data_IF_626184467681
#
_entry.id   IF_626184467681
#
_cell.length_a   1.000
_cell.length_b   1.000
_cell.length_c   1.000
_cell.angle_alpha   90.00
_cell.angle_beta   90.00
_cell.angle_gamma   90.00
#
_symmetry.space_group_name_H-M   'P 1'
#
loop_
_entity.id
_entity.type
_entity.pdbx_description
1 polymer ?
#
# COMPACT_ATOMS: atom_id res chain seq x y z
N UNK A 1 -15.46 -26.27 10.87
CA UNK A 1 -15.11 -24.69 10.36
C UNK A 1 -16.24 -23.93 10.01
N UNK A 2 -16.73 -23.09 10.64
CA UNK A 2 -17.77 -22.16 10.52
C UNK A 2 -17.85 -21.42 9.58
N UNK A 3 -18.67 -20.96 8.45
CA UNK A 3 -18.05 -19.64 7.69
C UNK A 3 -18.70 -18.88 8.39
N UNK A 4 -18.35 -17.52 8.71
CA UNK A 4 -19.26 -16.13 9.04
C UNK A 4 -18.51 -15.23 8.01
N UNK A 5 -19.60 -14.71 7.30
CA UNK A 5 -19.19 -13.08 6.15
C UNK A 5 -19.17 -11.88 7.18
N UNK A 6 -18.39 -11.15 7.19
CA UNK A 6 -18.75 -9.94 7.68
C UNK A 6 -18.22 -8.94 6.71
N UNK A 7 -18.87 -7.79 6.89
CA UNK A 7 -18.61 -6.28 6.05
C UNK A 7 -18.97 -5.11 7.29
N UNK A 8 -17.85 -4.27 6.87
CA UNK A 8 -17.35 -3.10 7.90
C UNK A 8 -17.99 -1.99 7.53
N UNK A 9 -18.71 -0.92 7.99
CA UNK A 9 -18.71 0.71 7.23
C UNK A 9 -17.93 1.63 8.56
N UNK A 10 -17.30 2.53 7.91
CA UNK A 10 -16.58 3.03 8.51
C UNK A 10 -16.63 5.01 8.14
N UNK A 11 -16.33 5.38 9.00
CA UNK A 11 -16.55 7.09 8.81
C UNK A 11 -15.27 7.56 7.45
N UNK A 12 -16.04 7.81 5.99
CA UNK A 12 -15.12 8.40 5.05
C UNK A 12 -15.25 9.97 4.89
N UNK A 13 -14.72 10.43 3.92
CA UNK A 13 -15.01 11.79 3.47
C UNK A 13 -13.81 11.94 2.58
N UNK A 14 -13.52 13.35 1.78
CA UNK A 14 -13.05 13.97 1.07
C UNK A 14 -11.46 13.85 1.61
N UNK A 15 -11.42 14.55 2.69
CA UNK A 15 -9.81 14.69 3.32
C UNK A 15 -9.36 12.92 3.99
N UNK A 16 -10.51 11.99 3.99
CA UNK A 16 -10.19 11.08 5.31
C UNK A 16 -11.18 9.82 4.35
N UNK A 17 -9.99 9.06 3.07
CA UNK A 17 -10.46 8.00 2.92
C UNK A 17 -9.61 6.78 2.47
N UNK A 18 -9.82 5.53 2.15
CA UNK A 18 -8.19 4.87 1.60
C UNK A 18 -8.14 5.17 -0.34
N UNK A 19 -8.35 6.80 -0.44
CA UNK A 19 -7.67 7.13 -1.74
C UNK A 19 -6.86 8.12 -1.27
N UNK A 20 -6.98 8.69 -0.11
CA UNK A 20 -6.11 10.02 0.31
C UNK A 20 -4.91 9.09 1.44
N UNK A 21 -5.25 8.70 1.88
CA UNK A 21 -4.60 7.70 3.19
C UNK A 21 -3.99 6.06 3.20
N UNK A 22 -2.90 6.26 3.26
CA UNK A 22 -2.62 4.67 3.44
C UNK A 22 -3.65 3.84 4.41
N UNK A 23 -3.48 2.58 3.87
CA UNK A 23 -4.66 2.07 4.68
C UNK A 23 -4.35 1.17 6.40
N UNK A 24 -3.43 1.27 6.59
CA UNK A 24 -2.67 1.10 7.92
C UNK A 24 -2.88 2.27 8.68
N UNK A 25 -2.65 3.71 7.60
CA UNK A 25 -2.94 4.72 8.74
C UNK A 25 -4.87 5.00 9.09
N UNK A 26 -5.31 4.62 7.88
CA UNK A 26 -6.62 5.07 7.44
C UNK A 26 -7.65 4.22 8.81
N UNK A 27 -7.47 2.83 8.69
CA UNK A 27 -7.71 2.37 9.64
C UNK A 27 -7.06 2.43 11.32
N UNK A 28 -6.15 2.34 11.77
CA UNK A 28 -5.66 3.18 12.72
C UNK A 28 -6.00 4.38 13.20
N UNK A 29 -6.47 4.89 12.08
CA UNK A 29 -6.58 6.61 12.63
C UNK A 29 -7.84 7.07 13.40
N UNK A 30 -7.80 8.08 14.54
CA UNK A 30 -8.77 8.39 15.45
C UNK A 30 -10.08 8.63 14.84
N UNK A 31 -10.18 9.01 13.70
CA UNK A 31 -11.28 9.71 13.04
C UNK A 31 -11.89 8.78 12.69
N UNK A 32 -11.73 7.22 12.41
CA UNK A 32 -11.97 6.33 11.86
C UNK A 32 -13.09 5.65 12.59
N UNK A 33 -14.16 5.98 12.49
CA UNK A 33 -15.07 5.78 13.13
C UNK A 33 -15.76 4.23 12.71
N UNK A 34 -15.54 3.30 13.47
CA UNK A 34 -16.81 2.26 13.39
C UNK A 34 -17.98 2.23 13.32
N UNK A 35 -18.72 2.55 12.32
CA UNK A 35 -20.06 2.59 11.94
C UNK A 35 -20.89 1.39 11.83
N UNK A 36 -20.99 0.28 11.42
CA UNK A 36 -21.37 -0.85 11.62
C UNK A 36 -20.48 -1.66 11.39
N UNK A 37 -20.83 -3.02 11.77
CA UNK A 37 -20.62 -3.92 11.30
C UNK A 37 -21.72 -4.81 11.23
N UNK A 38 -21.88 -5.65 9.82
CA UNK A 38 -22.99 -6.44 9.55
C UNK A 38 -22.80 -7.95 9.12
N UNK A 39 -22.96 -8.77 9.50
CA UNK A 39 -22.37 -10.66 9.75
C UNK A 39 -23.31 -11.40 9.81
N UNK A 40 -23.07 -13.01 8.83
CA UNK A 40 -24.21 -13.86 9.15
C UNK A 40 -23.08 -15.17 9.75
N UNK A 41 -23.97 -16.04 9.56
CA UNK A 41 -23.15 -17.43 10.16
C UNK A 41 -23.53 -18.38 8.70
N UNK A 42 -22.78 -18.65 7.82
CA UNK A 42 -23.45 -19.89 6.59
C UNK A 42 -24.34 -19.15 6.05
N UNK A 43 -25.17 -19.69 5.62
CA UNK A 43 -26.80 -19.60 5.44
C UNK A 43 -28.20 -19.04 6.33
N UNK A 44 -27.30 -18.70 7.60
CA UNK A 44 -28.20 -18.01 8.61
C UNK A 44 -28.76 -16.29 7.75
N UNK A 45 -29.61 -15.96 8.33
CA UNK A 45 -30.15 -14.47 8.55
C UNK A 45 -28.92 -13.28 8.76
N UNK A 46 -28.59 -12.02 8.19
CA UNK A 46 -28.13 -11.51 8.51
C UNK A 46 -28.26 -10.06 9.44
N UNK A 47 -27.33 -10.33 10.60
CA UNK A 47 -27.73 -9.33 11.50
C UNK A 47 -26.24 -8.08 11.50
N UNK A 48 -26.80 -6.66 11.51
CA UNK A 48 -26.17 -5.56 11.77
C UNK A 48 -25.77 -4.76 12.93
N UNK A 49 -24.59 -4.63 13.44
CA UNK A 49 -24.46 -3.65 15.13
C UNK A 49 -23.84 -2.77 14.40
N UNK A 50 -24.56 -1.53 15.15
CA UNK A 50 -23.93 -0.02 15.52
C UNK A 50 -23.36 -0.02 16.18
N UNK A 51 -22.13 1.17 16.24
CA UNK A 51 -21.03 1.33 17.15
C UNK A 51 -20.13 0.64 17.63
N UNK A 52 -18.91 1.76 17.37
CA UNK A 52 -17.75 0.34 17.68
C UNK A 52 -17.45 0.04 19.31
N UNK A 53 -18.24 0.08 20.14
CA UNK A 53 -18.41 -0.57 21.68
C UNK A 53 -18.94 -1.37 21.44
N UNK A 54 -20.91 -1.56 20.77
CA UNK A 54 -20.77 -2.63 20.60
C UNK A 54 -20.60 -3.40 20.02
N UNK A 55 -20.02 -3.61 18.81
CA UNK A 55 -19.32 -4.18 17.95
C UNK A 55 -17.85 -5.06 18.66
N UNK A 56 -17.20 -4.04 19.56
CA UNK A 56 -16.15 -4.68 19.88
C UNK A 56 -16.66 -6.21 21.08
N UNK A 57 -17.83 -5.54 21.74
CA UNK A 57 -19.01 -6.51 22.61
C UNK A 57 -18.75 -7.74 22.20
N UNK A 58 -19.31 -7.09 21.10
CA UNK A 58 -19.89 -8.84 20.35
C UNK A 58 -18.57 -9.17 19.61
N UNK A 59 -17.51 -8.65 18.89
CA UNK A 59 -16.66 -9.65 18.65
C UNK A 59 -15.80 -10.21 19.98
N UNK A 60 -15.92 -9.97 20.83
CA UNK A 60 -15.12 -10.75 22.37
C UNK A 60 -16.13 -11.63 22.58
N UNK A 61 -17.31 -11.45 22.31
CA UNK A 61 -18.04 -13.04 22.93
C UNK A 61 -18.17 -13.87 21.80
N UNK A 62 -17.89 -13.88 20.78
CA UNK A 62 -17.69 -14.90 19.96
C UNK A 62 -16.43 -15.65 19.98
N UNK A 63 -16.64 -16.79 19.73
CA UNK A 63 -15.57 -17.64 20.08
C UNK A 63 -14.86 -18.32 18.38
N UNK A 64 -13.81 -17.77 18.17
CA UNK A 64 -12.97 -17.42 16.87
C UNK A 64 -12.27 -18.52 16.23
N UNK A 65 -12.09 -19.75 16.98
CA UNK A 65 -11.35 -20.63 17.28
C UNK A 65 -11.39 -21.45 15.82
N UNK A 66 -12.92 -21.68 15.38
CA UNK A 66 -13.19 -22.81 14.40
C UNK A 66 -13.93 -21.97 13.73
N UNK A 67 -13.87 -20.29 13.32
CA UNK A 67 -14.36 -19.47 12.00
C UNK A 67 -13.11 -19.45 11.14
N UNK A 68 -13.99 -19.37 9.93
CA UNK A 68 -13.47 -18.43 8.41
C UNK A 68 -14.15 -17.43 8.83
N UNK A 69 -13.53 -16.45 8.64
CA UNK A 69 -13.99 -14.75 8.59
C UNK A 69 -13.33 -14.85 7.02
N UNK A 70 -15.21 -14.52 6.56
CA UNK A 70 -15.14 -13.86 4.74
C UNK A 70 -15.73 -12.45 4.82
N UNK A 71 -14.45 -11.97 4.14
CA UNK A 71 -15.12 -10.70 3.39
C UNK A 71 -14.72 -9.86 2.20
N UNK A 72 -15.13 -8.91 1.73
CA UNK A 72 -14.48 -8.69 0.38
C UNK A 72 -13.20 -7.23 0.57
N UNK A 73 -12.15 -7.64 0.24
CA UNK A 73 -11.07 -7.09 0.14
C UNK A 73 -10.66 -6.30 1.62
N UNK A 74 -10.46 -8.31 2.42
CA UNK A 74 -9.91 -8.28 3.64
C UNK A 74 -8.21 -7.89 3.64
N UNK A 75 -7.48 -8.13 3.01
CA UNK A 75 -6.30 -8.17 3.06
C UNK A 75 -5.93 -6.40 2.82
N UNK A 76 -6.83 -5.12 2.34
CA UNK A 76 -6.86 -3.97 2.43
C UNK A 76 -7.41 -3.54 3.05
N UNK A 77 -8.59 -3.99 4.11
CA UNK A 77 -9.19 -3.10 5.00
C UNK A 77 -9.70 -3.61 6.27
N UNK A 78 -10.54 -4.81 5.86
CA UNK A 78 -11.30 -5.11 7.14
C UNK A 78 -10.86 -5.97 7.62
N UNK A 79 -9.69 -6.59 7.62
CA UNK A 79 -8.91 -8.03 8.66
C UNK A 79 -8.10 -6.82 9.50
N UNK A 80 -7.77 -5.09 8.78
CA UNK A 80 -6.78 -4.84 10.06
C UNK A 80 -7.54 -4.25 11.37
N UNK A 81 -8.81 -3.87 10.74
CA UNK A 81 -10.07 -3.29 11.69
C UNK A 81 -10.07 -4.76 12.92
N UNK A 82 -11.14 -5.78 12.15
CA UNK A 82 -10.76 -6.71 12.66
C UNK A 82 -9.85 -7.49 14.02
N UNK A 83 -8.73 -7.58 13.31
CA UNK A 83 -8.03 -7.87 14.18
C UNK A 83 -6.84 -7.09 15.19
N UNK A 84 -6.83 -5.45 14.80
CA UNK A 84 -6.12 -4.64 15.63
C UNK A 84 -7.07 -3.86 16.52
N UNK A 85 -8.07 -3.97 16.02
CA UNK A 85 -9.16 -2.93 17.20
C UNK A 85 -10.12 -3.79 18.11
N UNK A 86 -10.52 -4.82 16.71
CA UNK A 86 -11.75 -5.93 17.37
C UNK A 86 -10.79 -7.11 18.48
N UNK A 87 -9.32 -7.78 17.95
CA UNK A 87 -8.77 -8.74 18.31
C UNK A 87 -9.18 -9.76 17.74
N UNK A 88 -9.94 -10.14 16.84
CA UNK A 88 -10.36 -11.04 16.16
C UNK A 88 -9.21 -11.66 15.64
N UNK A 89 -9.80 -13.29 15.67
CA UNK A 89 -8.36 -14.60 15.22
C UNK A 89 -8.91 -15.38 15.36
N UNK A 90 -8.92 -15.51 13.78
CA UNK A 90 -10.03 -16.46 13.08
C UNK A 90 -9.00 -18.23 12.94
N UNK A 91 -9.77 -18.96 13.08
CA UNK A 91 -9.37 -20.04 12.69
C UNK A 91 -8.60 -20.02 10.74
N UNK A 92 -9.29 -19.33 9.92
CA UNK A 92 -8.84 -19.00 8.61
C UNK A 92 -9.53 -17.18 8.72
N UNK A 93 -9.02 -16.99 7.42
CA UNK A 93 -9.23 -16.03 6.81
C UNK A 93 -9.55 -16.02 4.97
N UNK A 94 -10.53 -15.46 4.65
CA UNK A 94 -10.73 -15.45 3.35
C UNK A 94 -11.08 -13.88 2.85
N UNK A 95 -11.03 -13.82 1.72
CA UNK A 95 -11.19 -12.72 0.83
C UNK A 95 -12.14 -12.72 -0.49
N UNK A 96 -12.87 -12.93 -0.96
CA UNK A 96 -13.42 -12.92 -1.89
C UNK A 96 -12.85 -12.21 -2.61
N UNK A 97 -12.60 -10.61 -2.78
CA UNK A 97 -11.63 -10.11 -3.90
C UNK A 97 -10.29 -10.94 -4.18
N UNK A 98 -9.63 -11.57 -3.35
CA UNK A 98 -8.48 -12.06 -3.66
C UNK A 98 -8.60 -13.30 -4.73
N UNK A 99 -9.88 -14.60 -4.37
CA UNK A 99 -9.99 -15.24 -4.83
C UNK A 99 -10.64 -14.99 -6.59
N UNK A 100 -11.58 -13.78 -6.45
CA UNK A 100 -11.65 -13.54 -8.10
C UNK A 100 -10.94 -13.00 -8.94
N UNK A 101 -9.19 -12.66 -8.67
CA UNK A 101 -8.63 -12.10 -9.02
C UNK A 101 -8.06 -12.98 -10.46
N UNK A 102 -7.37 -14.37 -10.09
CA UNK A 102 -7.03 -15.49 -11.15
C UNK A 102 -8.48 -15.14 -11.80
N UNK A 103 -10.23 -15.02 -11.78
CA UNK A 103 -10.54 -14.90 -12.72
C UNK A 103 -11.18 -13.92 -13.85
N UNK A 104 -10.92 -12.57 -13.15
CA UNK A 104 -11.58 -11.47 -13.74
C UNK A 104 -10.80 -10.16 -13.63
N UNK A 105 -9.70 -10.25 -13.34
CA UNK A 105 -9.06 -9.30 -12.90
C UNK A 105 -8.81 -8.17 -14.15
N UNK A 106 -8.85 -9.01 -15.17
CA UNK A 106 -8.44 -8.37 -16.54
C UNK A 106 -9.37 -7.55 -16.95
N UNK A 107 -10.75 -8.13 -16.62
CA UNK A 107 -11.91 -7.99 -17.82
C UNK A 107 -13.05 -6.96 -16.78
N UNK A 108 -13.75 -8.15 -15.78
CA UNK A 108 -14.95 -7.34 -15.00
C UNK A 108 -14.23 -6.26 -14.11
N UNK A 109 -13.06 -6.42 -13.56
CA UNK A 109 -12.48 -6.45 -12.05
C UNK A 109 -13.12 -6.63 -10.81
N UNK A 110 -12.45 -6.19 -10.04
CA UNK A 110 -12.55 -6.48 -8.55
C UNK A 110 -13.27 -6.02 -7.46
N UNK A 111 -14.11 -5.12 -7.51
CA UNK A 111 -14.84 -4.08 -6.52
C UNK A 111 -15.96 -5.25 -6.48
N UNK A 112 -16.62 -5.64 -5.76
CA UNK A 112 -18.13 -6.37 -5.18
C UNK A 112 -19.39 -5.70 -6.00
N UNK A 113 -19.13 -4.75 -6.10
CA UNK A 113 -20.49 -4.23 -7.32
C UNK A 113 -20.09 -4.65 -8.85
N UNK A 114 -19.60 -4.57 -9.30
CA UNK A 114 -18.79 -5.44 -10.24
C UNK A 114 -19.10 -6.78 -10.28
N UNK A 115 -18.71 -7.64 -9.40
CA UNK A 115 -18.85 -8.92 -9.30
C UNK A 115 -19.92 -9.11 -9.20
N UNK A 116 -20.75 -8.81 -8.47
CA UNK A 116 -22.11 -9.04 -7.74
C UNK A 116 -23.42 -9.21 -9.02
N UNK A 117 -22.83 -7.74 -10.11
CA UNK A 117 -23.63 -7.47 -11.42
C UNK A 117 -23.39 -8.52 -12.36
N UNK A 118 -21.79 -9.20 -12.73
CA UNK A 118 -21.27 -9.92 -13.42
C UNK A 118 -21.66 -11.43 -13.13
N UNK A 119 -22.10 -11.52 -12.19
CA UNK A 119 -22.84 -13.25 -11.36
C UNK A 119 -24.19 -12.89 -11.55
N UNK A 120 -24.70 -11.72 -11.57
CA UNK A 120 -26.76 -11.98 -11.69
C UNK A 120 -26.90 -12.34 -9.93
N UNK A 121 -26.13 -11.49 -9.34
CA UNK A 121 -26.38 -11.62 -8.07
C UNK A 121 -27.18 -10.32 -7.55
N UNK A 122 -26.84 -9.44 -8.03
CA UNK A 122 -27.65 -7.81 -7.95
C UNK A 122 -27.20 -6.82 -8.32
N UNK A 123 -27.24 -5.55 -7.60
CA UNK A 123 -27.21 -4.82 -8.05
C UNK A 123 -26.42 -3.76 -6.47
N UNK A 124 -25.17 -3.31 -6.41
CA UNK A 124 -24.92 -2.53 -4.76
C UNK A 124 -25.43 -1.09 -5.15
N UNK A 125 -25.90 -0.90 -4.08
CA UNK A 125 -26.65 0.62 -4.14
C UNK A 125 -25.97 1.61 -3.15
N UNK A 126 -25.57 2.38 -3.66
CA UNK A 126 -24.31 3.21 -2.62
C UNK A 126 -25.02 4.22 -1.79
N UNK A 127 -26.35 3.96 -2.70
CA UNK A 127 -26.66 5.57 -2.02
C UNK A 127 -26.95 5.80 -0.09
N UNK A 128 -26.85 4.92 0.65
CA UNK A 128 -27.05 5.45 1.39
C UNK A 128 -25.57 5.89 2.42
N UNK A 129 -24.42 5.00 1.80
CA UNK A 129 -23.06 5.38 1.53
C UNK A 129 -22.40 6.36 1.70
N UNK A 130 -23.83 6.87 0.21
CA UNK A 130 -22.72 8.54 -0.26
C UNK A 130 -23.87 9.10 0.29
N UNK A 131 -24.66 9.57 0.86
CA UNK A 131 -25.70 10.12 2.02
C UNK A 131 -24.88 10.97 3.17
N UNK A 132 -24.58 10.03 3.89
CA UNK A 132 -23.47 9.89 5.24
C UNK A 132 -21.98 10.24 4.87
N UNK A 133 -21.51 10.44 4.21
CA UNK A 133 -20.56 11.21 3.87
C UNK A 133 -19.84 12.30 4.17
N UNK A 134 -18.71 12.09 5.04
CA UNK A 134 -18.17 12.91 6.10
C UNK A 134 -19.15 13.42 7.48
N UNK A 135 -19.96 12.02 7.89
CA UNK A 135 -20.75 12.27 9.07
C UNK A 135 -20.63 10.87 9.75
N UNK A 136 -20.18 11.36 11.14
CA UNK A 136 -19.53 10.06 12.08
C UNK A 136 -21.26 9.87 12.63
N UNK A 137 -21.29 8.48 13.03
CA UNK A 137 -22.94 7.86 13.63
C UNK A 137 -23.38 8.72 14.52
N UNK A 138 -22.76 9.50 15.36
CA UNK A 138 -23.82 10.49 16.23
C UNK A 138 -24.32 11.09 15.06
N UNK A 139 -23.88 11.36 14.18
CA UNK A 139 -24.86 12.57 13.48
C UNK A 139 -25.68 11.83 12.71
N UNK A 140 -26.14 10.21 12.70
CA UNK A 140 -27.13 9.82 11.61
C UNK A 140 -28.75 10.04 12.32
N UNK A 141 -29.82 10.25 11.35
CA UNK A 141 -31.04 10.42 11.86
C UNK A 141 -31.15 8.69 12.21
N UNK A 142 -31.94 8.29 12.47
CA UNK A 142 -32.79 7.01 12.81
C UNK A 142 -33.48 6.29 11.75
N UNK A 143 -33.61 7.08 10.23
CA UNK A 143 -33.51 7.03 9.04
C UNK A 143 -32.66 6.55 8.29
N UNK A 144 -31.35 7.51 8.79
CA UNK A 144 -30.19 6.82 7.68
C UNK A 144 -29.25 5.61 8.55
N UNK A 145 -29.60 4.95 9.93
CA UNK A 145 -28.95 4.28 10.87
C UNK A 145 -29.95 2.91 10.12
N UNK A 146 -31.01 3.02 9.89
CA UNK A 146 -32.10 1.98 9.22
C UNK A 146 -31.59 1.46 7.82
N UNK A 147 -31.27 2.77 7.02
CA UNK A 147 -30.87 2.63 5.68
C UNK A 147 -29.33 1.84 5.06
N UNK A 148 -28.20 2.15 6.19
CA UNK A 148 -27.25 2.12 6.07
C UNK A 148 -27.09 0.50 6.75
N UNK A 149 -28.15 -0.11 7.69
CA UNK A 149 -28.23 -1.06 8.37
C UNK A 149 -28.80 -1.96 7.03
N UNK A 150 -29.68 -1.66 6.51
CA UNK A 150 -29.82 -2.09 5.07
C UNK A 150 -28.82 -2.73 3.86
N UNK A 151 -28.04 -1.63 3.68
CA UNK A 151 -27.02 -1.46 2.69
C UNK A 151 -25.69 -2.38 3.19
N UNK A 152 -25.09 -2.42 4.43
CA UNK A 152 -24.32 -3.38 4.87
C UNK A 152 -24.64 -4.63 5.10
N UNK A 153 -25.56 -5.05 5.37
CA UNK A 153 -26.65 -6.07 5.24
C UNK A 153 -26.33 -6.86 4.25
N UNK A 154 -26.91 -6.39 2.98
CA UNK A 154 -27.11 -6.81 1.56
C UNK A 154 -25.17 -6.59 0.74
N UNK A 155 -24.24 -5.97 1.36
CA UNK A 155 -23.42 -6.12 1.07
C UNK A 155 -22.78 -7.60 1.87
N UNK A 156 -22.80 -7.96 2.56
CA UNK A 156 -22.80 -9.29 3.31
C UNK A 156 -23.48 -10.52 2.65
N UNK A 157 -24.35 -10.25 2.41
CA UNK A 157 -25.33 -11.75 1.61
C UNK A 157 -24.72 -11.34 -0.13
N UNK A 158 -24.38 -10.68 -0.38
CA UNK A 158 -23.40 -10.27 -2.19
C UNK A 158 -22.53 -10.91 -1.83
N UNK A 159 -21.41 -10.68 -0.76
CA UNK A 159 -20.46 -11.35 -0.29
C UNK A 159 -20.00 -13.00 0.02
N UNK A 160 -21.49 -13.52 0.63
CA UNK A 160 -21.34 -14.75 1.24
C UNK A 160 -21.83 -15.62 -0.38
N UNK A 161 -22.94 -15.09 -1.03
CA UNK A 161 -23.06 -15.74 -2.66
C UNK A 161 -21.86 -15.50 -3.39
N UNK A 162 -20.79 -14.38 -3.43
CA UNK A 162 -19.65 -14.80 -4.07
C UNK A 162 -18.97 -15.77 -3.52
N UNK A 163 -18.43 -15.66 -2.24
CA UNK A 163 -17.50 -16.48 -1.96
C UNK A 163 -18.59 -18.16 -2.53
N UNK A 164 -19.66 -18.36 -1.92
CA UNK A 164 -20.07 -19.74 -2.54
C UNK A 164 -19.77 -20.25 -3.68
N UNK A 165 -19.63 -19.49 -5.06
CA UNK A 165 -19.36 -19.49 -6.19
C UNK A 165 -17.65 -19.17 -6.87
N UNK A 166 -16.95 -18.70 -5.45
CA UNK A 166 -15.23 -18.93 -5.86
C UNK A 166 -14.77 -20.12 -5.16
N UNK A 167 -15.57 -20.53 -3.87
CA UNK A 167 -14.80 -21.40 -3.18
C UNK A 167 -15.10 -23.13 -3.86
N UNK A 168 -15.68 -22.98 -5.07
CA UNK A 168 -16.27 -23.96 -5.48
C UNK A 168 -14.74 -24.58 -6.42
N UNK A 169 -14.25 -22.84 -7.46
CA UNK A 169 -13.39 -22.39 -8.24
C UNK A 169 -12.05 -22.57 -7.72
N UNK A 170 -11.96 -22.04 -6.05
CA UNK A 170 -10.22 -22.11 -5.54
C UNK A 170 -9.82 -23.35 -4.69
N UNK A 171 -8.83 -24.19 -5.29
CA UNK A 171 -8.53 -24.53 -4.43
C UNK A 171 -8.04 -24.72 -3.19
N UNK A 172 -8.12 -25.95 -2.22
CA UNK A 172 -7.71 -25.69 -0.98
C UNK A 172 -6.28 -24.86 -0.76
N UNK A 173 -5.28 -25.37 -1.23
CA UNK A 173 -4.01 -24.98 -2.10
C UNK A 173 -3.97 -23.54 -1.75
N UNK A 174 -4.93 -22.54 -2.82
CA UNK A 174 -5.16 -21.50 -2.62
C UNK A 174 -5.71 -20.44 -1.42
N UNK A 175 -6.35 -21.27 -1.08
CA UNK A 175 -7.29 -20.59 -0.08
C UNK A 175 -6.34 -20.73 1.41
N UNK A 176 -5.44 -21.32 1.74
CA UNK A 176 -3.97 -21.64 2.11
C UNK A 176 -3.55 -20.18 1.72
N UNK A 177 -2.94 -20.07 0.73
CA UNK A 177 -2.65 -19.11 0.43
C UNK A 177 -2.68 -17.19 0.75
N UNK A 178 -4.40 -17.49 0.53
CA UNK A 178 -4.75 -15.92 0.83
C UNK A 178 -5.18 -15.93 2.13
N UNK A 179 -5.14 -17.16 3.05
CA UNK A 179 -5.48 -16.95 4.27
C UNK A 179 -4.24 -16.62 5.03
N UNK A 180 -2.49 -16.77 4.20
CA UNK A 180 -1.49 -16.70 4.84
C UNK A 180 -1.29 -15.50 4.23
N UNK A 181 -1.59 -14.59 3.69
CA UNK A 181 -1.68 -13.62 2.70
C UNK A 181 -1.91 -12.31 3.71
N UNK A 182 -3.60 -12.27 4.28
CA UNK A 182 -4.40 -11.96 5.22
C UNK A 182 -3.49 -12.01 6.23
N UNK A 183 -2.86 -12.75 6.64
CA UNK A 183 -1.90 -12.95 8.09
C UNK A 183 -0.76 -12.59 8.21
N UNK A 184 -0.11 -12.20 7.34
CA UNK A 184 1.56 -11.19 6.55
C UNK A 184 0.68 -10.03 6.92
N UNK A 185 -0.30 -9.47 7.08
CA UNK A 185 -0.68 -8.13 7.29
C UNK A 185 -1.06 -8.02 8.58
N UNK A 186 -2.15 -8.88 8.95
CA UNK A 186 -2.73 -8.64 10.35
C UNK A 186 -1.88 -9.13 11.66
N UNK A 187 -1.17 -10.35 11.61
CA UNK A 187 -0.29 -11.03 12.25
C UNK A 187 0.95 -10.97 11.95
N UNK A 188 1.46 -9.60 12.24
CA UNK A 188 2.72 -9.15 11.71
C UNK A 188 3.87 -9.87 12.60
N UNK A 189 5.38 -10.69 12.23
CA UNK A 189 6.28 -10.76 13.28
C UNK A 189 7.75 -10.27 13.47
N UNK A 190 8.04 -9.42 12.50
CA UNK A 190 9.44 -8.82 12.81
C UNK A 190 8.83 -7.66 13.50
N UNK A 191 10.02 -7.56 14.25
CA UNK A 191 10.12 -6.57 15.49
C UNK A 191 10.87 -4.96 14.26
N UNK A 192 10.63 -3.84 14.92
CA UNK A 192 11.27 -2.75 13.70
C UNK A 192 12.21 -2.52 14.73
N UNK A 193 13.17 -2.15 14.50
CA UNK A 193 14.59 -1.49 14.71
C UNK A 193 14.12 0.24 14.57
N UNK A 194 13.11 1.08 15.44
CA UNK A 194 12.78 2.06 15.16
C UNK A 194 13.20 3.40 15.30
N UNK A 195 14.52 3.00 16.39
CA UNK A 195 15.72 4.18 16.33
C UNK A 195 17.22 4.35 15.06
N UNK A 196 16.85 2.91 14.50
CA UNK A 196 17.58 3.34 12.97
C UNK A 196 16.75 3.82 12.30
N UNK A 197 15.63 3.84 12.03
CA UNK A 197 14.72 4.17 10.72
C UNK A 197 14.94 5.62 10.84
N UNK A 198 14.59 5.91 12.33
CA UNK A 198 14.64 7.83 12.79
C UNK A 198 16.08 8.56 12.66
N UNK A 199 16.75 7.70 13.45
CA UNK A 199 18.42 8.20 12.88
C UNK A 199 18.50 8.01 11.24
N UNK A 200 18.35 7.36 10.60
CA UNK A 200 18.34 7.67 9.23
C UNK A 200 17.56 8.67 8.08
N UNK A 201 16.04 8.51 8.58
CA UNK A 201 15.22 9.50 8.19
C UNK A 201 15.72 11.07 8.57
N UNK A 202 16.43 11.38 9.40
CA UNK A 202 17.21 12.67 10.37
C UNK A 202 18.45 12.94 9.24
N UNK A 203 18.83 12.18 9.16
CA UNK A 203 20.42 12.37 8.22
C UNK A 203 20.11 12.17 7.05
N UNK A 204 19.59 11.68 6.47
CA UNK A 204 18.74 12.12 5.06
C UNK A 204 17.92 13.29 5.03
N UNK A 205 16.78 13.64 5.55
CA UNK A 205 16.18 14.83 5.64
C UNK A 205 17.44 16.24 6.18
N UNK A 206 18.54 16.01 6.79
CA UNK A 206 20.08 16.71 6.81
C UNK A 206 20.95 16.71 5.77
N UNK A 207 21.03 16.07 5.10
CA UNK A 207 21.66 15.81 4.06
C UNK A 207 20.71 16.56 2.83
N UNK A 208 19.78 16.33 2.91
CA UNK A 208 19.13 17.25 1.52
C UNK A 208 18.68 18.67 1.87
N UNK A 209 18.45 19.06 3.46
CA UNK A 209 18.68 20.39 3.62
C UNK A 209 19.87 20.84 3.77
N UNK A 210 20.87 20.76 3.96
CA UNK A 210 22.41 21.06 4.06
C UNK A 210 22.47 20.92 1.90
N UNK A 211 22.19 19.83 1.35
CA UNK A 211 22.58 20.35 -0.61
C UNK A 211 21.52 21.53 -0.75
N UNK A 212 20.42 21.65 -0.35
CA UNK A 212 19.47 22.94 -0.97
C UNK A 212 20.42 24.17 -0.66
N UNK A 213 20.81 24.30 0.76
CA UNK A 213 21.46 25.40 1.23
C UNK A 213 22.59 25.56 0.29
N UNK A 214 23.48 24.85 0.80
CA UNK A 214 24.71 25.09 -0.46
C UNK A 214 24.26 25.43 -1.68
N UNK A 215 23.54 25.29 -2.60
CA UNK A 215 22.87 25.47 -3.98
C UNK A 215 22.49 27.14 -3.58
N UNK A 216 21.51 27.44 -3.35
CA UNK A 216 20.89 28.18 -2.44
C UNK A 216 21.55 29.27 -2.35
N UNK A 217 23.02 29.12 -1.72
CA UNK A 217 24.25 30.00 -1.42
C UNK A 217 24.67 30.34 -2.49
N UNK A 218 24.96 29.28 -3.59
CA UNK A 218 25.72 29.27 -4.88
C UNK A 218 25.45 30.24 -5.84
N UNK A 219 23.78 29.84 -5.45
CA UNK A 219 22.56 30.75 -7.09
C UNK A 219 22.17 32.01 -6.48
N UNK A 220 22.66 32.57 -5.13
CA UNK A 220 22.63 33.93 -4.57
C UNK A 220 20.58 34.44 -4.43
N UNK A 221 19.81 32.81 -4.00
CA UNK A 221 18.36 32.94 -3.70
C UNK A 221 18.46 33.42 -1.78
N UNK A 222 18.94 33.72 -1.11
CA UNK A 222 18.79 34.56 -0.38
C UNK A 222 18.19 36.01 -0.34
N UNK A 223 17.29 35.73 0.11
CA UNK A 223 16.51 37.46 0.27
C UNK A 223 16.60 37.96 1.55
N UNK A 224 17.61 39.30 2.06
CA UNK A 224 17.13 39.65 3.09
C UNK A 224 15.88 39.25 4.20
N UNK A 225 16.12 38.72 5.13
CA UNK A 225 15.42 38.03 6.04
C UNK A 225 14.50 36.80 6.22
N UNK A 226 14.93 36.05 4.73
CA UNK A 226 14.43 34.70 4.81
C UNK A 226 15.41 33.92 5.82
N UNK A 227 14.56 33.01 6.00
CA UNK A 227 14.65 31.74 7.04
C UNK A 227 14.89 30.47 6.17
N UNK A 228 16.05 29.83 6.63
CA UNK A 228 16.47 28.71 5.89
C UNK A 228 15.45 27.82 5.37
N UNK A 229 13.99 27.69 6.12
CA UNK A 229 13.54 26.94 6.09
C UNK A 229 12.54 27.46 4.54
N UNK A 230 12.43 28.54 4.70
CA UNK A 230 11.98 29.31 3.28
C UNK A 230 13.00 29.60 2.32
N UNK A 231 14.32 29.43 2.27
CA UNK A 231 15.30 28.88 1.37
C UNK A 231 15.01 27.83 0.61
N UNK A 232 14.88 26.81 1.63
CA UNK A 232 15.04 25.47 1.17
C UNK A 232 13.27 25.39 0.45
N UNK A 233 12.14 25.60 0.59
CA UNK A 233 11.11 25.40 -0.30
C UNK A 233 11.29 26.15 -1.12
N UNK A 234 11.90 27.24 -1.60
CA UNK A 234 11.29 28.24 -2.45
C UNK A 234 12.97 27.65 -3.34
N UNK A 235 13.74 27.12 -3.26
CA UNK A 235 15.11 26.16 -4.11
C UNK A 235 14.51 24.83 -4.61
N UNK A 236 13.46 24.41 -3.56
CA UNK A 236 12.96 22.73 -3.88
C UNK A 236 11.80 22.69 -5.06
N UNK A 237 11.17 24.25 -4.81
CA UNK A 237 9.98 24.44 -5.92
C UNK A 237 10.55 24.79 -7.61
N UNK A 238 12.00 25.61 -7.30
CA UNK A 238 12.43 25.46 -8.38
C UNK A 238 13.20 23.96 -9.03
N UNK A 239 14.19 23.44 -8.51
CA UNK A 239 14.63 22.08 -8.80
C UNK A 239 12.98 21.18 -8.92
N UNK A 240 12.12 21.22 -8.14
CA UNK A 240 10.83 20.11 -8.62
C UNK A 240 10.42 20.58 -9.74
N UNK A 241 10.11 21.90 -10.09
CA UNK A 241 9.55 21.61 -11.13
C UNK A 241 10.30 21.46 -12.71
N UNK A 242 9.90 20.93 -13.72
CA UNK A 242 10.78 20.81 -14.67
C UNK A 242 10.66 22.30 -15.80
N UNK A 243 9.89 23.27 -15.93
CA UNK A 243 9.67 24.34 -16.54
C UNK A 243 10.98 25.41 -15.56
N UNK A 244 10.58 25.57 -14.34
CA UNK A 244 11.62 26.24 -13.62
C UNK A 244 13.25 25.84 -13.46
N UNK A 245 13.57 24.56 -13.55
CA UNK A 245 14.71 24.08 -13.57
C UNK A 245 15.39 24.24 -15.30
N UNK A 246 14.16 24.22 -16.14
CA UNK A 246 15.36 24.49 -17.35
C UNK A 246 15.52 26.01 -17.44
N UNK A 247 14.69 26.78 -17.15
CA UNK A 247 14.87 28.67 -17.11
C UNK A 247 16.16 28.09 -16.20
N UNK A 248 16.56 27.89 -15.04
CA UNK A 248 17.70 27.60 -14.22
C UNK A 248 18.90 26.95 -15.05
N UNK A 249 18.79 26.17 -15.63
CA UNK A 249 19.90 25.88 -16.46
C UNK A 249 20.29 27.14 -17.74
N UNK A 250 19.15 26.87 -18.40
CA UNK A 250 19.18 28.68 -19.38
C UNK A 250 19.83 29.62 -18.63
N UNK A 251 19.54 30.20 -17.73
CA UNK A 251 19.99 31.53 -16.72
C UNK A 251 21.90 31.04 -17.07
N UNK A 252 22.05 29.98 -15.98
CA UNK A 252 23.58 29.64 -16.38
C UNK A 252 24.21 29.10 -17.84
N UNK A 253 23.29 29.21 -18.40
CA UNK A 253 24.23 29.07 -19.65
C UNK A 253 24.15 27.70 -20.31
N UNK A 254 23.75 27.05 -19.36
CA UNK A 254 23.51 25.28 -20.01
C UNK A 254 22.26 24.80 -21.15
N UNK A 255 22.46 24.63 -22.55
CA UNK A 255 21.37 24.12 -23.22
C UNK A 255 20.85 22.52 -21.87
N UNK A 256 19.27 23.13 -22.42
CA UNK A 256 18.47 22.03 -21.72
C UNK A 256 17.95 20.93 -22.24
N UNK A 257 18.47 19.54 -21.81
CA UNK A 257 18.58 18.20 -22.51
C UNK A 257 16.99 18.28 -23.20
N UNK A 258 16.44 17.63 -24.05
CA UNK A 258 15.18 17.32 -24.54
C UNK A 258 15.15 15.80 -25.06
N UNK A 259 13.74 15.85 -24.98
CA UNK A 259 13.03 14.49 -25.00
C UNK A 259 11.89 14.21 -25.94
N UNK A 260 11.76 13.19 -26.99
CA UNK A 260 10.36 13.15 -27.23
C UNK A 260 9.46 12.30 -26.66
N UNK A 261 8.30 13.04 -25.93
CA UNK A 261 7.06 12.20 -25.11
C UNK A 261 6.79 10.96 -25.49
N UNK A 262 6.98 10.25 -25.34
CA UNK A 262 6.07 8.63 -25.94
C UNK A 262 4.91 8.80 -25.44
N UNK A 263 4.16 9.38 -24.74
CA UNK A 263 2.81 9.47 -24.18
C UNK A 263 2.15 10.45 -25.34
N UNK A 264 2.71 11.81 -25.87
CA UNK A 264 2.53 12.63 -26.12
C UNK A 264 3.05 13.41 -27.73
N UNK A 265 3.93 12.65 -28.37
CA UNK A 265 4.41 12.58 -29.42
C UNK A 265 5.32 14.21 -29.51
N UNK A 266 5.17 14.74 -28.43
CA UNK A 266 6.05 16.33 -28.29
C UNK A 266 6.86 16.27 -27.71
N UNK A 267 8.20 17.30 -27.80
CA UNK A 267 9.23 17.34 -27.33
C UNK A 267 8.96 17.60 -25.66
N UNK A 268 10.03 17.40 -24.87
CA UNK A 268 9.56 17.76 -23.83
C UNK A 268 11.38 17.58 -23.12
N UNK A 269 11.55 18.53 -22.01
CA UNK A 269 13.10 18.48 -20.91
C UNK A 269 13.01 16.97 -20.41
N UNK A 270 14.63 16.42 -21.17
CA UNK A 270 14.52 15.24 -20.24
C UNK A 270 15.34 15.76 -18.89
N UNK A 271 14.63 15.54 -17.77
CA UNK A 271 15.19 15.85 -16.68
C UNK A 271 14.91 14.71 -15.63
N UNK A 272 15.01 13.47 -15.81
CA UNK A 272 14.95 12.41 -15.22
C UNK A 272 16.17 12.14 -14.99
N UNK A 273 16.14 10.39 -13.81
CA UNK A 273 17.38 9.63 -13.86
C UNK A 273 17.46 8.76 -14.59
N UNK A 274 16.41 8.87 -15.73
CA UNK A 274 16.89 7.85 -17.19
C UNK A 274 17.34 8.38 -18.15
N UNK A 275 17.39 9.77 -18.08
CA UNK A 275 17.89 10.30 -19.02
C UNK A 275 19.38 11.32 -19.11
N UNK A 276 20.24 10.45 -19.79
CA UNK A 276 21.44 10.53 -20.21
C UNK A 276 22.16 11.74 -20.35
N UNK A 277 21.74 12.90 -20.83
CA UNK A 277 22.35 13.92 -21.36
C UNK A 277 21.75 14.84 -19.91
N UNK A 278 21.15 14.76 -19.28
CA UNK A 278 20.71 15.27 -17.97
C UNK A 278 21.41 14.66 -16.78
N UNK A 279 21.73 13.28 -16.94
CA UNK A 279 22.98 12.44 -16.28
C UNK A 279 23.79 13.02 -15.97
N UNK A 280 24.67 13.47 -17.52
CA UNK A 280 26.13 14.17 -17.77
C UNK A 280 26.42 15.46 -16.64
N UNK A 281 25.11 16.34 -17.11
CA UNK A 281 25.35 17.67 -15.90
C UNK A 281 25.83 17.59 -14.74
N UNK A 282 25.70 16.43 -13.87
CA UNK A 282 26.02 15.90 -12.48
C UNK A 282 27.73 15.76 -12.21
N UNK A 283 28.44 15.75 -13.41
CA UNK A 283 29.32 16.15 -13.65
C UNK A 283 30.10 17.06 -14.48
N UNK A 284 29.34 18.09 -14.43
CA UNK A 284 29.38 19.13 -15.28
C UNK A 284 30.64 20.17 -14.89
N UNK A 285 31.80 20.79 -15.22
CA UNK A 285 32.53 21.57 -15.22
C UNK A 285 32.46 22.63 -14.08
N UNK A 286 31.71 23.25 -14.57
CA UNK A 286 30.83 24.01 -13.48
C UNK A 286 29.98 23.75 -12.37
N UNK A 287 30.47 24.03 -11.05
CA UNK A 287 30.23 23.45 -9.92
C UNK A 287 28.58 24.11 -9.79
N UNK A 288 28.41 24.90 -9.98
CA UNK A 288 26.90 25.20 -10.17
C UNK A 288 25.42 24.16 -10.62
N UNK A 289 26.18 24.38 -11.78
CA UNK A 289 25.58 23.56 -12.86
C UNK A 289 25.43 21.77 -12.39
N UNK A 290 26.37 20.90 -11.82
CA UNK A 290 26.92 20.03 -11.42
C UNK A 290 25.89 20.00 -9.90
N UNK A 291 26.07 20.84 -9.06
CA UNK A 291 25.30 21.05 -7.98
C UNK A 291 23.83 20.93 -8.05
N UNK A 292 23.28 21.68 -9.05
CA UNK A 292 21.44 22.20 -9.56
C UNK A 292 21.60 20.74 -9.64
N UNK A 293 21.96 20.03 -10.84
CA UNK A 293 21.71 18.81 -11.31
C UNK A 293 21.09 17.54 -10.22
N UNK A 294 22.89 17.52 -9.69
CA UNK A 294 22.48 16.37 -8.39
C UNK A 294 21.21 16.61 -7.83
N UNK A 295 21.09 18.19 -7.16
CA UNK A 295 20.37 18.38 -6.29
C UNK A 295 18.81 18.16 -6.20
N UNK A 296 18.32 18.12 -7.88
CA UNK A 296 17.34 18.26 -8.51
C UNK A 296 16.71 16.67 -8.38
N UNK A 297 18.10 15.48 -8.88
CA UNK A 297 17.45 14.08 -8.47
C UNK A 297 17.40 13.74 -7.24
N UNK A 298 17.96 14.50 -5.91
CA UNK A 298 17.97 14.29 -4.92
C UNK A 298 16.16 14.85 -4.56
N UNK A 299 15.94 15.69 -4.09
CA UNK A 299 15.03 16.73 -4.40
C UNK A 299 13.38 15.79 -4.66
N UNK A 300 13.67 15.35 -6.38
CA UNK A 300 12.72 14.00 -6.65
C UNK A 300 12.56 13.08 -6.17
N UNK A 301 13.72 12.10 -5.71
CA UNK A 301 13.80 10.99 -4.78
C UNK A 301 13.52 11.22 -3.66
N UNK A 302 12.38 11.04 -3.20
CA UNK A 302 11.31 11.02 -1.81
C UNK A 302 11.16 9.55 -1.51
N UNK A 303 11.59 8.51 -2.52
CA UNK A 303 11.32 6.95 -1.90
C UNK A 303 11.86 6.88 -0.39
N UNK A 304 13.15 6.68 -0.18
CA UNK A 304 13.49 6.25 1.00
C UNK A 304 12.98 6.94 2.03
N UNK A 305 12.55 8.27 2.26
CA UNK A 305 11.99 8.89 3.41
C UNK A 305 10.53 8.34 3.40
N UNK A 306 9.62 8.66 2.67
CA UNK A 306 8.62 7.93 2.28
C UNK A 306 8.34 6.44 2.88
N UNK A 307 8.99 5.79 2.58
CA UNK A 307 9.13 4.06 2.83
C UNK A 307 9.63 4.54 4.21
N UNK A 308 10.30 5.04 5.38
CA UNK A 308 10.79 4.99 6.20
C UNK A 308 9.70 5.48 7.05
N UNK A 309 8.85 6.21 6.72
CA UNK A 309 8.03 7.31 7.26
C UNK A 309 6.63 6.07 7.76
N UNK A 310 6.51 5.02 6.23
CA UNK A 310 5.35 4.13 6.32
C UNK A 310 5.84 3.14 7.19
N UNK A 311 6.92 2.56 7.36
CA UNK A 311 7.60 1.86 8.23
C UNK A 311 7.09 2.13 10.00
N UNK A 312 7.87 3.18 10.08
CA UNK A 312 7.70 4.27 11.19
C UNK A 312 5.89 3.99 11.72
N UNK A 313 4.84 4.34 10.76
CA UNK A 313 3.83 4.42 10.98
C UNK A 313 3.14 2.96 11.25
N UNK A 314 3.46 2.30 10.17
CA UNK A 314 2.93 0.57 10.35
C UNK A 314 3.49 0.20 11.69
N UNK A 315 4.53 0.29 12.27
CA UNK A 315 5.55 0.16 13.78
C UNK A 315 4.45 0.43 14.22
N UNK A 316 4.10 1.83 14.70
CA UNK A 316 3.30 2.33 15.56
C UNK A 316 2.30 2.03 15.63
N UNK A 317 1.37 1.60 14.88
CA UNK A 317 -0.06 0.83 14.59
C UNK A 317 0.20 -0.55 15.02
N UNK A 318 0.73 -1.23 15.19
CA UNK A 318 0.96 -2.83 15.39
C UNK A 318 2.15 -3.19 16.70
N UNK A 319 1.95 -2.11 17.28
CA UNK A 319 3.04 -2.20 18.66
C UNK A 319 4.29 -2.51 18.55
N UNK A 320 4.89 -1.52 17.57
CA UNK A 320 6.42 -2.25 17.30
C UNK A 320 6.83 -2.69 15.76
N UNK A 321 5.80 -3.95 14.89
CA UNK A 321 6.25 -5.00 14.73
C UNK A 321 6.34 -4.30 12.91
N UNK A 322 6.40 -4.94 12.07
CA UNK A 322 6.26 -4.62 11.20
C UNK A 322 5.33 -5.49 9.98
N UNK A 323 3.82 -5.02 9.38
CA UNK A 323 3.18 -6.10 8.38
C UNK A 323 4.00 -5.93 7.19
N UNK A 324 3.01 -7.18 6.42
CA UNK A 324 3.94 -7.28 5.18
C UNK A 324 2.56 -7.90 4.24
N UNK A 325 2.29 -5.95 4.07
CA UNK A 325 1.00 -6.12 3.09
C UNK A 325 1.25 -6.55 1.46
N UNK A 326 0.71 -7.63 0.86
CA UNK A 326 0.28 -8.11 -0.51
C UNK A 326 -0.75 -8.67 -1.15
N UNK A 327 -1.04 -8.31 -2.33
CA UNK A 327 -2.22 -8.94 -2.95
C UNK A 327 -2.25 -10.10 -3.28
N UNK A 328 -2.71 -10.75 -2.81
CA UNK A 328 -2.69 -12.05 -3.90
C UNK A 328 -3.18 -12.63 -5.45
N UNK A 329 -2.34 -12.71 -6.26
CA UNK A 329 -2.70 -12.29 -7.41
C UNK A 329 -2.55 -11.42 -8.19
N UNK A 330 -1.61 -10.08 -7.63
CA UNK A 330 -1.73 -8.70 -8.34
C UNK A 330 -0.73 -8.76 -9.13
N UNK A 331 -0.36 -9.65 -9.49
CA UNK A 331 0.69 -9.84 -10.95
C UNK A 331 -0.74 -10.43 -12.31
N UNK A 332 -0.29 -9.73 -13.24
CA UNK A 332 -1.58 -10.47 -14.49
C UNK A 332 -0.37 -12.00 -14.97
N UNK A 333 0.43 -12.26 -14.19
CA UNK A 333 1.30 -14.02 -14.11
C UNK A 333 1.01 -14.83 -13.18
N UNK A 334 -0.36 -13.86 -12.46
CA UNK A 334 -0.49 -14.86 -10.70
C UNK A 334 0.59 -14.73 -9.40
N UNK A 335 1.54 -13.72 -9.86
CA UNK A 335 2.22 -13.42 -8.67
C UNK A 335 1.47 -12.60 -8.04
N UNK A 336 1.85 -12.48 -6.46
CA UNK A 336 1.65 -11.69 -5.45
C UNK A 336 2.41 -10.16 -6.18
N UNK A 337 1.90 -9.13 -5.46
CA UNK A 337 2.21 -7.78 -5.59
C UNK A 337 2.43 -6.88 -4.40
N UNK A 338 3.26 -6.46 -3.79
CA UNK A 338 3.55 -5.93 -2.82
C UNK A 338 2.50 -4.22 -2.36
N UNK A 339 2.15 -4.09 -1.64
CA UNK A 339 1.13 -2.93 -0.96
C UNK A 339 1.70 -1.73 -0.20
N UNK A 340 1.12 -0.77 -0.12
CA UNK A 340 1.89 0.31 0.69
C UNK A 340 2.95 0.65 0.33
N UNK A 341 4.10 0.55 1.32
CA UNK A 341 5.49 0.35 0.42
C UNK A 341 6.11 -0.78 0.64
N UNK A 342 5.22 -1.83 -0.38
CA UNK A 342 5.55 -2.82 -1.38
C UNK A 342 7.10 -3.04 -0.28
N UNK A 343 6.86 -4.35 0.25
CA UNK A 343 8.02 -4.97 1.50
C UNK A 343 8.61 -6.34 0.04
N UNK A 344 7.93 -6.48 -1.02
CA UNK A 344 8.72 -7.12 -2.14
C UNK A 344 10.02 -6.38 -2.91
N UNK A 345 9.70 -5.09 -2.79
CA UNK A 345 10.59 -4.47 -3.65
C UNK A 345 11.56 -3.81 -2.73
N UNK A 346 12.12 -4.29 -1.36
CA UNK A 346 13.15 -3.69 -0.66
C UNK A 346 14.86 -3.46 -1.27
N UNK A 347 15.43 -2.56 -1.19
CA UNK A 347 16.63 -2.37 -2.00
C UNK A 347 17.60 -3.19 -1.19
N UNK A 348 18.16 -3.82 -2.12
CA UNK A 348 19.37 -5.08 -1.51
C UNK A 348 20.40 -4.17 -0.83
N UNK A 349 20.84 -4.73 0.43
CA UNK A 349 22.26 -4.01 1.33
C UNK A 349 23.19 -4.09 0.20
N UNK A 350 23.64 -2.39 0.29
CA UNK A 350 24.98 -2.18 -0.94
C UNK A 350 25.72 -1.22 0.10
N UNK A 351 25.72 -1.15 1.68
CA UNK A 351 26.17 -0.29 2.47
C UNK A 351 25.74 1.50 2.08
N UNK A 352 24.40 1.59 1.53
CA UNK A 352 23.76 3.04 1.45
C UNK A 352 23.05 2.90 1.93
N UNK A 353 22.54 3.94 3.06
CA UNK A 353 21.34 4.21 3.54
C UNK A 353 20.11 3.80 3.31
N UNK A 354 19.67 3.24 2.15
CA UNK A 354 18.71 2.27 2.24
C UNK A 354 18.84 1.41 3.07
N UNK A 355 19.75 0.78 2.98
CA UNK A 355 19.78 -0.85 3.65
C UNK A 355 19.37 -0.85 4.79
N UNK A 356 19.13 0.72 5.64
CA UNK A 356 18.24 0.81 6.72
C UNK A 356 16.60 -0.21 6.80
N UNK A 357 16.26 0.12 5.87
CA UNK A 357 14.74 -0.57 5.48
C UNK A 357 14.84 -2.45 4.88
N UNK A 358 16.33 -2.95 5.37
CA UNK A 358 16.53 -3.91 5.41
C UNK A 358 16.56 -4.78 7.13
N UNK A 359 17.75 -3.40 7.19
CA UNK A 359 18.63 -4.03 8.18
C UNK A 359 17.34 -3.54 9.76
N UNK A 360 16.32 -2.41 9.31
CA UNK A 360 15.46 -2.84 10.14
C UNK A 360 14.24 -3.62 10.80
N UNK A 361 14.60 -4.72 9.50
CA UNK A 361 13.53 -5.66 9.82
C UNK A 361 14.42 -7.16 10.64
N UNK A 362 14.03 -7.11 12.30
CA UNK A 362 14.27 -7.86 13.57
C UNK A 362 13.66 -8.97 13.82
N UNK A 363 14.94 -10.48 14.02
CA UNK A 363 13.48 -11.41 14.43
C UNK A 363 13.12 -10.98 15.87
N UNK A 364 12.08 -11.47 16.39
CA UNK A 364 11.97 -11.35 17.96
C UNK A 364 12.75 -12.02 19.00
N UNK A 365 13.08 -11.75 20.27
CA UNK A 365 13.98 -12.32 20.82
C UNK A 365 13.67 -14.15 21.09
N UNK A 366 14.48 -14.66 20.63
CA UNK A 366 14.77 -15.96 20.88
C UNK A 366 14.19 -17.12 19.12
N UNK A 367 14.28 -15.94 18.11
CA UNK A 367 13.96 -16.11 16.80
C UNK A 367 15.02 -16.22 15.70
N UNK A 368 15.09 -16.49 14.46
CA UNK A 368 16.01 -15.81 13.71
C UNK A 368 15.55 -15.96 12.46
N UNK A 369 15.47 -15.02 11.41
CA UNK A 369 15.26 -14.51 10.03
C UNK A 369 15.96 -15.60 9.60
N UNK A 370 14.47 -16.50 8.89
CA UNK A 370 15.20 -17.35 7.55
C UNK A 370 15.07 -17.16 6.10
N UNK A 371 15.73 -16.73 5.21
CA UNK A 371 15.86 -16.83 3.80
C UNK A 371 16.08 -17.97 3.31
N UNK A 372 15.11 -18.20 2.47
CA UNK A 372 14.96 -19.57 1.43
C UNK A 372 14.55 -18.79 -0.14
N UNK A 373 15.57 -19.09 -0.93
CA UNK A 373 15.34 -18.41 -2.06
C UNK A 373 15.89 -20.26 -3.17
N UNK A 374 14.80 -19.39 -4.81
CA UNK A 374 15.02 -20.67 -5.28
C UNK A 374 16.03 -20.75 -6.42
N UNK A 375 16.65 -21.40 -6.24
CA UNK A 375 18.01 -20.80 -7.38
C UNK A 375 17.96 -21.05 -9.03
N UNK A 376 17.16 -19.80 -9.63
CA UNK A 376 17.76 -20.31 -10.98
C UNK A 376 15.61 -20.32 -11.38
N UNK A 377 14.79 -20.54 -10.34
CA UNK A 377 13.78 -21.34 -10.48
C UNK A 377 12.83 -21.08 -11.78
N UNK A 378 12.78 -20.04 -12.96
CA UNK A 378 12.26 -19.68 -13.99
C UNK A 378 12.85 -20.30 -15.04
N UNK A 379 14.36 -20.18 -14.78
CA UNK A 379 15.05 -21.34 -15.90
C UNK A 379 15.33 -22.51 -16.16
N UNK A 380 15.21 -23.07 -14.63
CA UNK A 380 14.38 -24.16 -14.32
C UNK A 380 13.47 -24.83 -14.62
N UNK A 381 12.12 -24.17 -14.37
CA UNK A 381 11.13 -24.52 -15.16
C UNK A 381 11.31 -24.61 -16.82
N UNK A 382 12.01 -23.26 -17.12
CA UNK A 382 12.09 -23.12 -18.89
C UNK A 382 12.72 -24.85 -19.32
N UNK A 383 14.13 -24.94 -18.82
CA UNK A 383 14.50 -26.37 -18.83
C UNK A 383 13.64 -27.46 -19.23
N UNK A 384 12.53 -27.54 -17.90
CA UNK A 384 11.79 -28.65 -18.04
C UNK A 384 10.64 -28.73 -19.08
N UNK A 385 9.88 -27.77 -19.05
CA UNK A 385 9.30 -27.40 -19.99
C UNK A 385 9.20 -27.31 -21.97
N UNK A 386 10.99 -26.97 -21.89
CA UNK A 386 11.32 -27.07 -23.19
C UNK A 386 11.75 -28.95 -24.12
N UNK A 387 12.21 -29.16 -23.06
CA UNK A 387 12.67 -30.75 -22.75
C UNK A 387 13.86 -30.83 -24.22
N UNK A 388 14.60 -29.82 -24.57
CA UNK A 388 16.15 -29.77 -25.55
C UNK A 388 16.76 -30.45 -24.88
N UNK A 389 17.55 -31.77 -25.00
CA UNK A 389 18.49 -32.76 -24.34
C UNK A 389 19.46 -32.13 -23.48
N UNK A 390 19.93 -30.83 -24.86
CA UNK A 390 21.31 -30.21 -24.13
C UNK A 390 20.94 -28.97 -23.02
N UNK A 391 19.85 -28.83 -23.31
CA UNK A 391 18.93 -27.85 -22.43
C UNK A 391 18.68 -28.75 -20.97
N UNK A 392 18.06 -29.82 -20.57
CA UNK A 392 17.51 -30.96 -19.65
C UNK A 392 19.71 -31.33 -18.81
N UNK A 393 20.15 -31.24 -19.48
CA UNK A 393 21.62 -31.49 -19.05
C UNK A 393 22.19 -30.81 -18.36
N UNK A 394 21.78 -29.57 -18.59
CA UNK A 394 22.21 -27.98 -17.63
C UNK A 394 21.46 -27.91 -16.35
N UNK A 395 20.19 -29.25 -16.59
CA UNK A 395 19.24 -28.80 -15.24
C UNK A 395 20.12 -29.69 -14.17
N UNK A 396 20.42 -31.37 -14.81
CA UNK A 396 20.60 -31.94 -13.77
C UNK A 396 21.89 -32.07 -12.88
#
# INVERSE_FOLDING_TARGET
MTPITIDLETFWSQTHSLTKLPPITYCTHPDTDVISLAYKFGDDKTYCIFGEGNIAAWAKSVDWSDKMVIGHNMSGFDAMILAWRFGVKPMMWACTLAMSRPWHMKDVGGSLAKLVTHYDIGVKDQSALIQTKGRHLNEFTPEEIQAMGRYNKADVDQCWQLFKIFFKKTPKSEMKLIDMTVRMLVEPQFEVNRPLLVKTLKAERERKSKMLLDLATMIGAYEPGMEDDEVELAVSKTLGSAPKFSKLLRDLGVEVPMKVSLKTGKEAPALAKTDEAFIALQTHPDPIVSSAAQARLGVKSTILETRIEAFLAASKATGGKLPVPLKYYGGHTGRWSGEQYNPQNLPRVSGKESDALRNCLQAPPGYKVVVADLSGIELRVNHFLWQVPSSVALYQ
#
